data_IF_683204685318
#
_entry.id   IF_683204685318
#
_cell.length_a   1.000
_cell.length_b   1.000
_cell.length_c   1.000
_cell.angle_alpha   90.00
_cell.angle_beta   90.00
_cell.angle_gamma   90.00
#
_symmetry.space_group_name_H-M   'P 1'
#
loop_
_entity.id
_entity.type
_entity.pdbx_description
1 polymer ?
#
# COMPACT_ATOMS: atom_id res chain seq x y z
N UNK A 1 -52.02 -48.33 -35.47
CA UNK A 1 -50.95 -48.89 -35.22
C UNK A 1 -49.81 -48.12 -35.31
N UNK A 2 -49.80 -47.45 -35.08
CA UNK A 2 -48.03 -46.82 -33.95
C UNK A 2 -46.96 -46.98 -34.52
N UNK A 3 -46.04 -45.86 -34.62
CA UNK A 3 -45.33 -45.00 -33.69
C UNK A 3 -44.81 -44.22 -34.04
N UNK A 4 -44.41 -42.90 -33.88
CA UNK A 4 -43.74 -42.20 -32.85
C UNK A 4 -43.03 -41.64 -33.65
N UNK A 5 -43.06 -39.89 -33.22
CA UNK A 5 -42.05 -38.94 -33.12
C UNK A 5 -41.11 -39.01 -32.26
N UNK A 6 -39.53 -39.30 -32.39
CA UNK A 6 -38.57 -39.40 -31.79
C UNK A 6 -38.14 -37.41 -32.22
N UNK A 7 -38.07 -36.86 -31.18
CA UNK A 7 -37.64 -35.31 -31.44
C UNK A 7 -36.46 -35.52 -30.61
N UNK A 8 -35.15 -35.50 -31.72
CA UNK A 8 -33.56 -35.47 -30.75
C UNK A 8 -33.74 -34.20 -30.80
N UNK A 9 -33.36 -33.90 -29.31
CA UNK A 9 -33.34 -32.61 -28.68
C UNK A 9 -31.36 -32.62 -29.26
N UNK A 10 -31.44 -31.22 -29.56
CA UNK A 10 -30.18 -30.84 -29.82
C UNK A 10 -29.78 -30.26 -28.37
N UNK A 11 -28.88 -30.92 -27.93
CA UNK A 11 -27.49 -30.84 -27.09
C UNK A 11 -26.73 -29.64 -27.43
N UNK A 12 -26.95 -28.38 -26.86
CA UNK A 12 -26.27 -26.80 -27.31
C UNK A 12 -24.68 -27.38 -26.85
N UNK A 13 -23.77 -27.66 -27.96
CA UNK A 13 -21.99 -28.10 -27.27
C UNK A 13 -22.10 -26.59 -27.58
N UNK A 14 -21.04 -26.21 -26.61
CA UNK A 14 -20.25 -24.52 -26.05
C UNK A 14 -19.25 -24.93 -27.43
N UNK A 15 -19.24 -25.29 -28.64
CA UNK A 15 -17.70 -25.45 -29.39
C UNK A 15 -18.40 -24.54 -31.00
N UNK A 16 -18.68 -23.55 -31.14
CA UNK A 16 -19.80 -22.93 -31.62
C UNK A 16 -18.05 -21.58 -32.96
N UNK A 17 -16.97 -21.99 -32.31
CA UNK A 17 -15.53 -21.39 -32.35
C UNK A 17 -14.64 -22.16 -33.47
N UNK A 18 -15.03 -24.01 -33.20
CA UNK A 18 -14.38 -24.97 -33.86
C UNK A 18 -14.76 -25.09 -35.38
N UNK A 19 -14.04 -24.34 -35.93
CA UNK A 19 -14.50 -25.03 -37.61
C UNK A 19 -13.81 -26.35 -38.12
N UNK A 20 -14.99 -27.35 -38.30
CA UNK A 20 -14.65 -28.47 -39.03
C UNK A 20 -13.59 -28.81 -39.94
N UNK A 21 -13.66 -27.80 -40.94
CA UNK A 21 -12.08 -27.55 -41.65
C UNK A 21 -10.77 -26.97 -41.57
N UNK A 22 -9.85 -28.60 -41.06
CA UNK A 22 -8.72 -28.15 -40.45
C UNK A 22 -7.59 -28.09 -41.27
N UNK A 23 -8.31 -27.95 -42.80
CA UNK A 23 -7.34 -27.84 -43.98
C UNK A 23 -7.22 -26.58 -44.18
N UNK A 24 -7.22 -25.49 -43.49
CA UNK A 24 -7.26 -24.07 -43.93
C UNK A 24 -6.29 -23.64 -42.43
N UNK A 25 -5.67 -24.76 -41.77
CA UNK A 25 -5.31 -24.36 -40.43
C UNK A 25 -3.68 -23.79 -40.59
N UNK A 26 -3.30 -22.62 -40.24
CA UNK A 26 -1.62 -22.71 -40.28
C UNK A 26 -0.53 -24.08 -39.84
N UNK A 27 -0.06 -24.18 -40.50
CA UNK A 27 0.84 -25.69 -40.37
C UNK A 27 1.74 -25.49 -38.75
N UNK A 28 1.80 -26.48 -38.14
CA UNK A 28 2.01 -26.25 -36.61
C UNK A 28 3.55 -25.65 -36.27
N UNK A 29 3.39 -25.11 -35.72
CA UNK A 29 4.86 -24.17 -35.32
C UNK A 29 6.34 -25.20 -35.09
N UNK A 30 7.00 -25.68 -35.97
CA UNK A 30 8.09 -26.44 -35.81
C UNK A 30 8.95 -25.99 -34.97
N UNK A 31 9.21 -27.15 -33.98
CA UNK A 31 10.42 -26.89 -32.67
C UNK A 31 11.81 -26.11 -33.57
N UNK A 32 12.87 -25.31 -33.37
CA UNK A 32 13.28 -24.51 -33.78
C UNK A 32 15.07 -24.68 -32.84
N UNK A 33 16.07 -25.37 -33.05
CA UNK A 33 17.20 -25.62 -31.82
C UNK A 33 17.69 -23.97 -31.74
N UNK A 34 17.18 -22.85 -30.97
CA UNK A 34 18.71 -21.77 -30.77
C UNK A 34 19.48 -21.79 -30.81
N UNK A 35 20.29 -21.39 -31.79
CA UNK A 35 22.05 -21.15 -32.06
C UNK A 35 22.26 -19.72 -30.82
N UNK A 36 23.69 -19.95 -30.38
CA UNK A 36 24.08 -19.03 -29.69
C UNK A 36 24.09 -17.84 -30.21
N UNK A 37 23.66 -17.48 -31.10
CA UNK A 37 23.99 -16.16 -31.95
C UNK A 37 22.29 -15.48 -31.70
N UNK A 38 21.24 -16.41 -31.54
CA UNK A 38 20.11 -15.96 -31.31
C UNK A 38 19.95 -15.51 -30.08
N UNK A 39 20.64 -16.37 -28.60
CA UNK A 39 20.73 -15.79 -27.78
C UNK A 39 21.30 -14.69 -27.19
N UNK A 40 22.18 -14.52 -28.21
CA UNK A 40 23.00 -13.03 -28.00
C UNK A 40 22.18 -12.12 -28.65
N UNK A 41 20.91 -12.09 -29.51
CA UNK A 41 20.45 -10.94 -29.86
C UNK A 41 18.81 -10.81 -28.97
N UNK A 42 18.96 -11.34 -28.06
CA UNK A 42 17.75 -11.29 -27.11
C UNK A 42 18.65 -10.33 -25.91
N UNK A 43 19.37 -10.63 -25.74
CA UNK A 43 19.85 -9.40 -24.73
C UNK A 43 20.43 -8.16 -25.25
N UNK A 44 20.56 -7.56 -26.44
CA UNK A 44 20.77 -6.29 -27.10
C UNK A 44 19.34 -5.46 -26.64
N UNK A 45 18.57 -5.40 -25.73
CA UNK A 45 17.51 -4.71 -25.19
C UNK A 45 17.64 -4.05 -24.01
N UNK A 46 17.92 -2.68 -24.15
CA UNK A 46 18.37 -1.84 -23.11
C UNK A 46 17.89 -2.46 -21.46
N UNK A 47 18.13 -2.10 -20.54
CA UNK A 47 18.31 -2.56 -19.40
C UNK A 47 16.77 -2.69 -18.82
N UNK A 48 16.57 -4.02 -18.94
CA UNK A 48 14.59 -3.89 -18.99
C UNK A 48 14.43 -3.52 -17.18
N UNK A 49 13.57 -2.41 -16.55
CA UNK A 49 13.52 -2.25 -15.51
C UNK A 49 11.70 -3.68 -14.94
N UNK A 50 12.43 -4.74 -14.16
CA UNK A 50 11.60 -5.47 -13.69
C UNK A 50 12.06 -6.70 -14.54
N UNK A 51 11.56 -7.76 -14.23
CA UNK A 51 11.78 -9.05 -14.54
C UNK A 51 12.08 -9.28 -15.61
N UNK A 52 12.95 -10.35 -16.29
CA UNK A 52 13.15 -10.73 -17.85
C UNK A 52 12.21 -10.92 -18.48
N UNK A 53 11.46 -11.42 -17.69
CA UNK A 53 9.91 -11.81 -18.61
C UNK A 53 9.35 -10.64 -19.41
N UNK A 54 9.40 -9.26 -18.56
CA UNK A 54 9.11 -8.18 -18.82
C UNK A 54 9.50 -7.31 -20.28
N UNK A 55 10.40 -7.67 -20.93
CA UNK A 55 11.25 -7.30 -21.96
C UNK A 55 10.46 -6.21 -23.02
N UNK A 56 9.41 -6.94 -23.30
CA UNK A 56 8.16 -5.82 -23.94
C UNK A 56 7.76 -4.68 -23.36
N UNK A 57 7.53 -4.70 -22.25
CA UNK A 57 7.61 -3.19 -21.28
C UNK A 57 6.24 -3.28 -20.92
N UNK A 58 5.17 -4.26 -20.90
CA UNK A 58 3.88 -4.76 -20.38
C UNK A 58 4.43 -4.41 -18.80
N UNK A 59 2.48 -4.21 -18.29
CA UNK A 59 2.60 -3.47 -17.02
C UNK A 59 2.80 -5.44 -16.09
N UNK A 60 4.07 -4.97 -14.99
CA UNK A 60 4.40 -5.56 -14.32
C UNK A 60 4.37 -5.41 -12.62
N UNK A 61 3.71 -5.64 -12.03
CA UNK A 61 3.33 -5.27 -10.28
C UNK A 61 3.98 -6.12 -9.14
N UNK A 62 4.94 -5.56 -8.55
CA UNK A 62 5.80 -5.97 -7.05
C UNK A 62 4.98 -5.71 -6.07
N UNK A 63 4.37 -6.42 -5.03
CA UNK A 63 3.76 -5.96 -3.65
C UNK A 63 4.89 -5.70 -2.84
N UNK A 64 5.16 -4.66 -2.26
CA UNK A 64 5.72 -4.10 -1.13
C UNK A 64 5.13 -4.14 -0.08
N UNK A 65 4.17 -4.76 0.61
CA UNK A 65 3.09 -4.56 1.79
C UNK A 65 3.94 -4.67 2.84
N UNK A 66 4.57 -5.89 2.91
CA UNK A 66 5.24 -6.34 3.80
C UNK A 66 6.72 -5.74 4.28
N UNK A 67 7.00 -5.27 3.08
CA UNK A 67 8.05 -3.99 3.97
C UNK A 67 7.89 -3.03 3.66
N UNK A 68 6.93 -2.60 3.46
CA UNK A 68 6.28 -0.95 3.77
C UNK A 68 5.65 -1.06 5.23
N UNK A 69 4.87 -1.87 5.71
CA UNK A 69 4.37 -1.62 7.08
C UNK A 69 5.11 -1.95 7.68
N UNK A 70 6.50 -2.84 7.63
CA UNK A 70 7.64 -2.89 8.77
C UNK A 70 8.52 -1.39 8.67
N UNK A 71 8.33 -0.88 7.84
CA UNK A 71 9.75 0.39 7.48
C UNK A 71 8.05 1.27 8.08
N UNK A 72 7.22 1.52 7.61
CA UNK A 72 6.21 2.75 8.53
C UNK A 72 6.15 2.33 9.80
N UNK A 73 6.64 1.35 10.37
CA UNK A 73 6.24 1.17 11.96
C UNK A 73 7.96 1.65 12.44
N UNK A 74 8.60 1.32 11.76
CA UNK A 74 9.82 1.69 12.61
C UNK A 74 10.10 3.09 12.51
N UNK A 75 9.72 3.82 11.28
CA UNK A 75 9.96 5.26 11.15
C UNK A 75 9.08 5.97 11.98
N UNK A 76 7.52 5.67 12.35
CA UNK A 76 6.74 6.03 13.51
C UNK A 76 7.29 6.07 14.84
N UNK A 77 7.88 4.53 15.26
CA UNK A 77 8.81 4.53 16.53
C UNK A 77 9.84 5.33 16.75
N UNK A 78 10.56 5.77 15.67
CA UNK A 78 11.21 6.65 15.63
C UNK A 78 11.11 7.94 15.83
N UNK A 79 10.08 8.30 15.99
CA UNK A 79 10.04 10.26 16.41
C UNK A 79 9.90 10.45 17.61
N UNK A 80 9.87 9.53 18.88
CA UNK A 80 10.55 9.35 20.02
C UNK A 80 9.22 9.77 20.75
N UNK A 81 9.51 10.90 21.93
CA UNK A 81 8.96 12.13 22.76
C UNK A 81 8.76 13.48 22.23
N UNK A 82 8.36 14.50 22.56
CA UNK A 82 8.00 15.50 22.49
C UNK A 82 7.39 15.96 23.34
N UNK A 83 8.19 17.21 23.58
CA UNK A 83 8.06 18.05 24.90
C UNK A 83 7.29 19.37 24.47
N UNK A 84 6.41 19.85 25.26
CA UNK A 84 5.67 20.80 24.74
C UNK A 84 5.68 21.71 26.11
N UNK A 85 5.12 22.97 26.38
CA UNK A 85 4.79 23.90 27.15
C UNK A 85 4.39 23.56 28.56
N UNK A 86 3.25 22.92 28.64
CA UNK A 86 2.43 22.35 29.35
C UNK A 86 2.63 20.64 29.47
N UNK A 87 3.55 19.91 29.06
CA UNK A 87 3.44 18.59 29.49
C UNK A 87 4.58 17.79 28.42
N UNK A 88 4.47 16.31 27.82
CA UNK A 88 5.68 15.53 27.50
C UNK A 88 4.63 14.52 26.88
N UNK A 89 4.83 14.34 25.50
CA UNK A 89 3.88 12.61 24.81
C UNK A 89 5.01 12.18 24.03
N UNK A 90 4.77 10.84 24.05
CA UNK A 90 5.43 9.83 23.75
C UNK A 90 4.73 8.93 23.09
N UNK A 91 5.28 8.67 21.61
CA UNK A 91 4.34 7.60 20.62
C UNK A 91 4.93 6.44 21.63
N UNK A 92 3.59 5.45 21.75
CA UNK A 92 4.10 4.37 22.36
C UNK A 92 4.22 3.06 21.47
N UNK A 93 3.14 3.08 20.58
CA UNK A 93 3.20 1.72 19.52
C UNK A 93 2.88 2.38 18.49
N UNK A 94 2.77 1.51 17.43
CA UNK A 94 1.39 1.87 16.18
C UNK A 94 0.34 0.09 16.14
N UNK A 95 -0.61 0.75 17.08
CA UNK A 95 -1.27 -0.28 17.54
C UNK A 95 -2.36 -0.58 15.75
N UNK A 96 -2.54 0.20 14.67
CA UNK A 96 -2.73 0.04 13.62
C UNK A 96 -2.08 0.30 11.92
N UNK A 97 -1.68 -0.38 11.25
CA UNK A 97 -0.82 -0.16 9.86
C UNK A 97 -1.49 -0.80 9.23
N UNK A 98 -3.15 -0.79 8.03
CA UNK A 98 -3.08 -1.51 7.11
C UNK A 98 -3.52 -0.69 5.79
N UNK A 99 -2.89 -1.46 5.00
CA UNK A 99 -2.75 -1.32 3.58
C UNK A 99 -1.90 -2.14 2.86
N UNK A 100 -2.04 -0.96 1.27
CA UNK A 100 -1.62 -1.86 0.22
C UNK A 100 -0.09 -0.89 -0.43
N UNK A 101 0.74 -1.53 -0.50
CA UNK A 101 2.20 -1.24 -1.31
C UNK A 101 2.40 -1.71 -2.49
N UNK A 102 2.51 -0.79 -3.53
CA UNK A 102 2.97 -1.56 -5.05
C UNK A 102 3.94 -0.86 -5.54
N UNK A 103 4.70 -1.98 -6.21
CA UNK A 103 5.49 -1.14 -7.36
C UNK A 103 4.96 -1.56 -8.28
N UNK A 104 4.53 -0.54 -9.32
CA UNK A 104 4.17 -0.85 -10.93
C UNK A 104 5.28 -0.64 -12.22
N UNK A 105 5.65 -1.16 -12.82
CA UNK A 105 6.81 -1.17 -13.72
C UNK A 105 5.95 -1.17 -15.06
N UNK A 106 5.93 -0.12 -16.04
CA UNK A 106 4.93 0.13 -17.45
C UNK A 106 5.90 0.67 -18.39
N UNK A 107 5.93 0.32 -19.40
CA UNK A 107 6.93 1.13 -20.41
C UNK A 107 8.14 1.23 -19.92
N UNK A 108 9.01 0.17 -19.71
CA UNK A 108 10.09 0.72 -18.66
C UNK A 108 10.05 2.12 -17.46
N UNK A 109 8.95 2.38 -17.10
CA UNK A 109 9.05 3.02 -16.03
C UNK A 109 8.46 2.76 -14.73
N UNK A 110 9.40 2.82 -13.62
CA UNK A 110 8.40 3.17 -12.10
C UNK A 110 7.62 3.62 -12.12
N UNK A 111 6.47 3.48 -11.18
CA UNK A 111 5.16 4.06 -10.47
C UNK A 111 5.56 3.27 -9.18
N UNK A 112 5.07 4.08 -8.38
CA UNK A 112 4.84 3.46 -6.58
C UNK A 112 3.87 3.99 -6.46
N UNK A 113 2.36 2.95 -5.45
CA UNK A 113 1.36 3.70 -5.10
C UNK A 113 1.16 3.18 -3.34
N UNK A 114 1.18 3.98 -2.75
CA UNK A 114 0.05 3.12 -1.60
C UNK A 114 -0.92 3.75 -1.07
N UNK A 115 -1.58 3.04 -0.22
CA UNK A 115 -2.79 3.33 0.85
C UNK A 115 -2.75 2.83 1.64
N UNK A 116 -2.75 3.75 2.91
CA UNK A 116 -2.25 3.02 4.25
C UNK A 116 -3.60 3.75 5.45
N UNK A 117 -4.19 2.99 6.39
CA UNK A 117 -4.63 3.64 8.01
C UNK A 117 -3.74 3.56 8.90
N UNK A 118 -3.58 4.21 9.87
CA UNK A 118 -2.88 4.22 10.52
C UNK A 118 -3.59 4.91 12.16
N UNK A 119 -3.04 4.05 13.32
CA UNK A 119 -3.27 4.22 14.59
C UNK A 119 -2.33 4.09 15.22
N UNK A 120 -1.96 5.11 15.95
CA UNK A 120 -0.83 5.33 16.82
C UNK A 120 -1.15 5.83 18.42
N UNK A 121 -0.53 4.73 18.94
CA UNK A 121 -0.77 4.99 20.73
C UNK A 121 0.10 5.73 21.16
N UNK A 122 -0.41 7.14 21.80
CA UNK A 122 0.35 7.96 22.12
C UNK A 122 0.53 7.82 24.27
N UNK A 123 1.24 7.95 24.59
CA UNK A 123 1.16 8.22 25.99
C UNK A 123 1.58 9.51 26.68
N UNK A 124 1.53 10.11 27.79
CA UNK A 124 2.47 11.60 27.86
C UNK A 124 1.98 11.67 29.32
N UNK A 125 2.13 13.10 29.86
CA UNK A 125 2.09 13.57 30.97
C UNK A 125 1.93 15.07 31.02
N UNK A 126 1.06 15.88 31.42
CA UNK A 126 0.51 16.94 31.32
C UNK A 126 0.25 17.66 32.47
N UNK A 127 1.00 18.83 32.43
CA UNK A 127 0.58 19.67 33.66
C UNK A 127 -0.61 20.40 33.87
N UNK A 128 -1.80 20.07 34.53
CA UNK A 128 -3.17 20.51 34.52
C UNK A 128 -3.67 20.95 35.96
N UNK A 129 -3.70 22.03 36.56
CA UNK A 129 -4.16 22.51 37.24
C UNK A 129 -2.62 22.95 38.43
N UNK A 130 -1.15 22.85 37.66
CA UNK A 130 -0.81 22.17 38.85
C UNK A 130 -0.19 20.68 39.22
N UNK A 131 -1.11 20.05 38.94
CA UNK A 131 -0.52 18.69 39.26
C UNK A 131 -0.22 18.19 37.94
N UNK A 132 1.01 17.11 37.72
CA UNK A 132 0.97 16.36 36.54
C UNK A 132 -0.10 15.22 36.30
N UNK A 133 -0.70 14.85 35.39
CA UNK A 133 -2.17 14.27 34.78
C UNK A 133 -1.05 13.04 33.75
N UNK A 134 -1.05 11.81 33.86
CA UNK A 134 -0.63 10.80 32.97
C UNK A 134 -1.84 10.31 31.92
N UNK A 135 -2.10 11.06 30.70
CA UNK A 135 -2.84 10.98 30.09
C UNK A 135 -2.60 10.34 28.75
N UNK A 136 -3.58 9.04 28.17
CA UNK A 136 -3.35 8.12 27.37
C UNK A 136 -4.06 8.05 26.13
N UNK A 137 -4.05 8.51 25.09
CA UNK A 137 -4.51 8.74 23.45
C UNK A 137 -3.90 7.52 22.39
N UNK A 138 -4.91 8.10 21.44
CA UNK A 138 -4.47 7.36 20.06
C UNK A 138 -4.67 8.40 18.64
N UNK A 139 -3.70 8.78 18.41
CA UNK A 139 -3.78 9.41 16.80
C UNK A 139 -3.78 8.52 15.96
N UNK A 140 -5.08 8.49 15.02
CA UNK A 140 -5.97 8.27 13.62
C UNK A 140 -5.70 8.88 12.65
N UNK A 141 -5.32 8.35 11.39
CA UNK A 141 -5.31 8.68 9.90
C UNK A 141 -5.94 8.03 9.29
N UNK A 142 -6.97 7.95 8.88
CA UNK A 142 -8.07 7.36 7.98
C UNK A 142 -7.76 6.76 7.29
N UNK A 143 -7.01 7.93 6.23
CA UNK A 143 -6.77 6.74 5.52
C UNK A 143 -5.68 8.12 4.57
N UNK A 144 -4.16 7.88 3.85
CA UNK A 144 -3.63 8.33 3.23
C UNK A 144 -3.01 7.76 1.87
N UNK A 145 -2.43 8.48 0.97
CA UNK A 145 -2.22 7.84 0.03
C UNK A 145 -0.93 8.46 -0.06
N UNK A 146 -0.28 7.90 -1.66
CA UNK A 146 1.17 7.82 -2.31
C UNK A 146 1.29 10.02 -2.68
N UNK A 147 1.55 10.87 -2.55
CA UNK A 147 1.35 12.38 -3.00
C UNK A 147 0.51 13.18 -2.27
N UNK A 148 -0.54 12.54 -1.04
CA UNK A 148 -1.36 13.12 -0.81
C UNK A 148 -1.12 13.76 0.84
N UNK A 149 0.24 13.61 1.14
CA UNK A 149 0.59 13.64 2.20
C UNK A 149 0.62 15.19 2.82
N UNK A 150 0.09 15.84 2.15
CA UNK A 150 -0.16 17.60 2.15
C UNK A 150 -1.61 17.91 2.84
N UNK A 151 -2.36 16.87 3.22
CA UNK A 151 -3.61 16.74 3.00
C UNK A 151 -3.86 15.98 4.02
N UNK A 152 -2.50 15.50 5.10
CA UNK A 152 -2.84 14.62 5.83
C UNK A 152 -3.69 15.01 7.38
N UNK A 153 -5.06 14.44 7.46
CA UNK A 153 -5.64 14.69 8.55
C UNK A 153 -5.82 14.15 9.49
N UNK A 154 -5.08 14.47 10.85
CA UNK A 154 -5.46 13.61 12.25
C UNK A 154 -6.07 13.77 13.38
N UNK A 155 -6.53 12.48 13.42
CA UNK A 155 -7.76 12.67 14.29
C UNK A 155 -7.08 12.33 15.64
N UNK A 156 -7.76 13.09 16.86
CA UNK A 156 -6.73 12.42 18.28
C UNK A 156 -7.91 12.27 18.86
N UNK A 157 -7.70 11.33 19.52
CA UNK A 157 -8.16 10.50 20.84
C UNK A 157 -8.13 10.45 22.05
N UNK A 158 -8.56 11.05 22.94
CA UNK A 158 -7.89 11.31 24.66
C UNK A 158 -8.78 9.89 24.86
N UNK A 159 -8.34 9.11 25.60
CA UNK A 159 -8.44 7.34 26.56
C UNK A 159 -8.52 7.96 28.03
N UNK A 160 -8.04 8.44 27.93
CA UNK A 160 -7.56 9.10 29.72
C UNK A 160 -7.75 10.12 29.81
N UNK A 161 -8.25 10.78 30.70
CA UNK A 161 -8.87 11.79 31.79
C UNK A 161 -10.33 12.28 31.36
N UNK A 162 -11.32 11.82 31.16
CA UNK A 162 -12.77 12.25 31.38
C UNK A 162 -12.94 13.41 32.27
N UNK A 163 -12.55 13.57 33.26
CA UNK A 163 -12.10 14.69 34.48
C UNK A 163 -11.56 15.64 34.12
N UNK A 164 -10.57 15.76 33.02
CA UNK A 164 -10.32 16.76 32.32
C UNK A 164 -11.45 18.02 32.38
N UNK A 165 -10.65 19.73 32.49
CA UNK A 165 -11.57 20.97 32.50
C UNK A 165 -11.48 20.69 30.83
N UNK A 166 -12.36 21.13 29.91
CA UNK A 166 -12.86 21.39 28.38
C UNK A 166 -11.50 22.33 27.35
N UNK A 167 -11.21 23.72 28.29
CA UNK A 167 -9.86 24.29 28.31
C UNK A 167 -8.56 23.04 27.80
N UNK A 168 -8.31 22.91 29.02
CA UNK A 168 -7.19 21.70 29.33
C UNK A 168 -6.95 20.46 27.83
N UNK A 169 -8.26 19.60 27.98
CA UNK A 169 -8.88 18.83 27.01
C UNK A 169 -8.47 19.47 25.49
N UNK A 170 -8.56 20.52 25.22
CA UNK A 170 -8.09 21.52 23.70
C UNK A 170 -7.16 21.55 23.70
N UNK A 171 -6.16 21.94 25.04
CA UNK A 171 -4.71 22.49 24.72
C UNK A 171 -4.44 21.15 24.32
N UNK A 172 -4.37 20.27 25.11
CA UNK A 172 -3.56 18.73 25.10
C UNK A 172 -4.28 18.19 23.17
N UNK A 173 -4.84 18.31 22.93
CA UNK A 173 -5.70 18.11 21.74
C UNK A 173 -4.71 18.79 20.30
N UNK A 174 -4.53 20.36 20.60
CA UNK A 174 -3.40 21.23 19.93
C UNK A 174 -2.31 20.67 20.31
N UNK A 175 -1.76 20.16 21.20
CA UNK A 175 -0.14 19.77 21.38
C UNK A 175 -0.12 18.68 20.38
N UNK A 176 -1.20 17.56 20.92
CA UNK A 176 -0.98 16.36 19.94
C UNK A 176 -0.99 16.84 18.83
N UNK A 177 -1.46 17.58 17.87
CA UNK A 177 -1.86 17.77 16.74
C UNK A 177 -0.53 18.08 15.93
N UNK A 178 0.53 18.76 17.00
CA UNK A 178 1.67 19.22 16.77
C UNK A 178 2.66 17.78 16.28
N UNK A 179 2.18 16.51 16.74
CA UNK A 179 2.65 15.36 15.80
C UNK A 179 2.54 14.89 14.56
N UNK A 180 1.71 15.94 13.69
CA UNK A 180 1.36 15.90 12.53
C UNK A 180 2.73 16.22 11.60
N UNK A 181 3.23 17.08 12.36
CA UNK A 181 4.56 17.50 11.18
C UNK A 181 5.77 16.66 11.36
N UNK A 182 5.84 16.02 12.50
CA UNK A 182 7.24 15.27 12.38
C UNK A 182 6.43 13.50 11.81
N UNK A 183 5.20 13.68 11.88
CA UNK A 183 4.86 11.94 11.05
C UNK A 183 4.93 12.52 9.83
N UNK A 184 4.62 13.50 9.21
CA UNK A 184 4.44 13.83 7.78
C UNK A 184 5.77 13.95 7.20
N UNK A 185 7.14 14.20 7.69
CA UNK A 185 8.75 14.06 7.93
C UNK A 185 8.56 12.51 7.40
N UNK A 186 8.49 11.70 8.26
CA UNK A 186 8.84 10.32 8.50
C UNK A 186 7.95 9.50 7.18
N UNK A 187 6.75 10.11 6.76
CA UNK A 187 5.94 9.62 5.89
C UNK A 187 6.86 9.91 4.93
N UNK A 188 7.28 11.32 4.54
CA UNK A 188 8.39 11.74 3.25
C UNK A 188 9.33 10.74 3.09
N UNK A 189 9.95 10.61 4.23
CA UNK A 189 10.91 10.01 3.91
C UNK A 189 10.67 8.06 3.62
N UNK A 190 9.85 7.84 4.20
CA UNK A 190 9.24 6.60 3.48
C UNK A 190 9.21 6.59 2.00
N UNK A 191 8.36 7.84 1.82
CA UNK A 191 7.77 8.16 0.03
C UNK A 191 9.16 7.67 -0.41
N UNK A 192 10.06 8.78 -0.40
CA UNK A 192 11.74 8.46 -0.88
C UNK A 192 11.99 7.13 -0.77
N UNK A 193 12.11 6.37 0.19
CA UNK A 193 12.50 5.03 0.01
C UNK A 193 11.91 4.00 -0.64
N UNK A 194 10.48 4.24 -0.94
CA UNK A 194 9.25 3.70 -1.61
C UNK A 194 9.70 3.39 -2.91
N UNK A 195 10.13 4.77 -3.06
CA UNK A 195 10.95 5.02 -4.73
C UNK A 195 12.36 5.07 -5.56
N UNK A 196 13.10 4.42 -4.38
CA UNK A 196 14.49 3.94 -4.93
C UNK A 196 14.26 2.49 -4.91
N UNK A 197 13.59 1.58 -4.22
CA UNK A 197 13.06 0.40 -4.79
C UNK A 197 12.84 0.07 -6.00
#
# INVERSE_FOLDING_TARGET
MEGGAVSEKQTSSYTYWVRETTSDAAPPPVPKMLSPQDVSKQTSHAPALGSVWNTAGTWEEKNLNKWSTERIKELLSSIGSLEFTNGKAEISEVSKCSGDAYLVTVRNKKRVGYTYELTIDVKGEWQVGGENKKIKGYLEIAEFSYGELDDLELTVNISGGSDLPHQDKQSITKDLKSFLQPLREKLLQFEQELKER
#
